data_IF_547847175680
#
_entry.id   IF_547847175680
#
_cell.length_a   1.000
_cell.length_b   1.000
_cell.length_c   1.000
_cell.angle_alpha   90.00
_cell.angle_beta   90.00
_cell.angle_gamma   90.00
#
_symmetry.space_group_name_H-M   'P 1'
#
loop_
_entity.id
_entity.type
_entity.pdbx_description
1 polymer ?
#
# COMPACT_ATOMS: atom_id res chain seq x y z
N UNK A 1 16.31 -8.13 -24.73
CA UNK A 1 16.39 -7.59 -23.10
C UNK A 1 15.16 -7.52 -22.70
N UNK A 2 14.72 -8.20 -21.68
CA UNK A 2 13.68 -7.80 -20.82
C UNK A 2 13.23 -7.00 -20.30
N UNK A 3 12.57 -5.83 -20.05
CA UNK A 3 12.76 -4.41 -19.25
C UNK A 3 12.28 -5.00 -18.47
N UNK A 4 13.12 -4.72 -17.50
CA UNK A 4 12.74 -5.11 -15.80
C UNK A 4 12.62 -3.63 -15.01
N UNK A 5 11.48 -3.39 -14.53
CA UNK A 5 11.86 -1.85 -13.77
C UNK A 5 11.36 -2.05 -12.57
N UNK A 6 12.14 -1.91 -11.23
CA UNK A 6 11.36 -2.19 -9.96
C UNK A 6 11.31 -1.07 -9.15
N UNK A 7 10.29 -1.13 -8.71
CA UNK A 7 9.87 0.84 -7.97
C UNK A 7 9.37 0.35 -6.24
N UNK A 8 10.06 1.01 -5.43
CA UNK A 8 9.69 0.84 -4.00
C UNK A 8 8.76 1.84 -3.68
N UNK A 9 7.11 1.68 -2.98
CA UNK A 9 6.42 3.06 -2.70
C UNK A 9 6.47 2.69 -1.29
N UNK A 10 6.76 3.91 -0.40
CA UNK A 10 6.65 3.96 0.92
C UNK A 10 5.06 4.99 1.37
N UNK A 11 4.66 3.98 2.02
CA UNK A 11 2.81 4.85 2.38
C UNK A 11 3.35 5.18 4.31
N UNK A 12 3.16 6.79 4.06
CA UNK A 12 3.30 7.24 5.48
C UNK A 12 1.97 7.60 5.95
N UNK A 13 1.59 7.33 7.23
CA UNK A 13 0.66 7.78 8.08
C UNK A 13 0.87 8.48 9.01
N UNK A 14 -0.56 8.88 9.84
CA UNK A 14 -0.42 10.01 10.74
C UNK A 14 -1.15 9.50 11.88
N UNK A 15 -0.29 8.72 12.69
CA UNK A 15 -1.28 7.65 14.19
C UNK A 15 -1.69 8.98 15.03
N UNK A 16 -3.18 8.46 14.94
CA UNK A 16 -4.01 9.34 15.96
C UNK A 16 -4.51 8.61 16.95
N UNK A 17 -4.90 8.84 18.51
CA UNK A 17 -5.68 8.39 19.17
C UNK A 17 -7.25 7.92 18.72
N UNK A 18 -7.18 6.89 18.68
CA UNK A 18 -8.78 6.03 18.00
C UNK A 18 -9.53 6.27 18.67
N UNK A 19 -9.71 6.50 19.53
CA UNK A 19 -10.62 7.22 20.74
C UNK A 19 -10.95 8.04 20.42
N UNK A 20 -10.37 9.29 20.53
CA UNK A 20 -10.87 10.59 20.64
C UNK A 20 -11.24 11.28 19.04
N UNK A 21 -9.81 11.20 18.24
CA UNK A 21 -10.05 11.96 16.96
C UNK A 21 -9.69 10.84 15.87
N UNK A 22 -10.42 9.88 15.54
CA UNK A 22 -10.06 8.61 15.09
C UNK A 22 -10.19 9.63 13.02
N UNK A 23 -10.59 10.36 12.88
CA UNK A 23 -10.91 11.31 11.44
C UNK A 23 -9.53 11.95 10.67
N UNK A 24 -9.45 12.13 12.68
CA UNK A 24 -7.63 12.93 11.91
C UNK A 24 -6.53 11.91 11.69
N UNK A 25 -6.74 11.08 11.78
CA UNK A 25 -5.82 9.59 11.71
C UNK A 25 -5.62 9.63 9.94
N UNK A 26 -4.25 9.18 9.44
CA UNK A 26 -4.33 8.74 7.92
C UNK A 26 -3.72 7.78 7.91
N UNK A 27 -4.88 6.38 7.44
CA UNK A 27 -3.55 5.15 7.59
C UNK A 27 -3.33 5.06 6.39
N UNK A 28 -1.54 4.69 7.04
CA UNK A 28 -0.77 3.84 5.53
C UNK A 28 -1.17 2.93 5.13
N UNK A 29 -1.76 1.63 6.12
CA UNK A 29 -2.33 0.27 5.50
C UNK A 29 -3.07 0.86 4.39
N UNK A 30 -4.00 1.67 4.58
CA UNK A 30 -5.00 2.11 3.61
C UNK A 30 -5.03 2.27 2.53
N UNK A 31 -3.65 3.23 2.39
CA UNK A 31 -2.76 3.36 0.78
C UNK A 31 -2.04 2.46 0.44
N UNK A 32 -1.75 1.59 1.38
CA UNK A 32 -0.87 -0.04 0.88
C UNK A 32 -2.31 -0.58 0.02
N UNK A 33 -3.52 -0.90 0.51
CA UNK A 33 -4.37 -1.34 0.36
C UNK A 33 -5.21 -0.67 -1.12
N UNK A 34 -5.09 0.22 -1.24
CA UNK A 34 -5.41 1.07 -2.37
C UNK A 34 -4.64 0.73 -3.45
N UNK A 35 -3.63 0.62 -3.03
CA UNK A 35 -2.24 0.49 -4.45
C UNK A 35 -2.51 -0.56 -4.54
N UNK A 36 -2.99 -1.91 -3.79
CA UNK A 36 -2.85 -3.51 -4.07
C UNK A 36 -4.10 -3.30 -4.98
N UNK A 37 -5.47 -2.84 -4.71
CA UNK A 37 -6.40 -3.01 -5.81
C UNK A 37 -6.49 -2.09 -6.59
N UNK A 38 -5.28 -1.51 -7.20
CA UNK A 38 -5.07 -0.43 -8.02
C UNK A 38 -3.82 -1.38 -9.37
N UNK A 39 -3.30 -1.77 -8.57
CA UNK A 39 -2.19 -2.96 -9.33
C UNK A 39 -3.09 -4.18 -10.02
N UNK A 40 -4.04 -4.72 -9.11
CA UNK A 40 -4.91 -5.80 -10.23
C UNK A 40 -5.62 -5.09 -10.89
N UNK A 41 -6.48 -4.32 -10.64
CA UNK A 41 -6.93 -3.00 -12.45
C UNK A 41 -6.16 -3.18 -13.46
N UNK A 42 -5.20 -2.70 -12.91
CA UNK A 42 -3.36 -2.64 -14.02
C UNK A 42 -3.63 -3.93 -14.60
N UNK A 43 -3.61 -4.66 -14.40
CA UNK A 43 -3.08 -5.81 -14.53
C UNK A 43 -4.31 -6.48 -15.82
N UNK A 44 -5.56 -5.93 -15.92
CA UNK A 44 -6.54 -5.90 -17.07
C UNK A 44 -6.05 -5.27 -18.57
N UNK A 45 -5.24 -3.95 -18.02
CA UNK A 45 -5.08 -3.01 -19.01
C UNK A 45 -3.40 -2.87 -19.20
N UNK A 46 -2.88 -3.69 -18.62
CA UNK A 46 -1.37 -3.85 -19.47
C UNK A 46 -1.43 -5.23 -20.58
N UNK A 47 -0.72 -4.90 -21.86
CA UNK A 47 -0.53 -6.08 -22.66
C UNK A 47 -0.25 -7.11 -21.99
N UNK A 48 -0.38 -8.29 -22.76
CA UNK A 48 -0.56 -9.36 -22.20
C UNK A 48 0.96 -10.38 -22.04
N UNK A 49 1.78 -10.05 -22.68
CA UNK A 49 3.34 -10.36 -22.38
C UNK A 49 3.70 -9.67 -21.43
N UNK A 50 3.48 -8.63 -20.79
CA UNK A 50 3.56 -7.96 -19.39
C UNK A 50 3.16 -8.75 -18.23
N UNK A 51 4.55 -8.37 -17.29
CA UNK A 51 4.34 -9.53 -16.06
C UNK A 51 4.48 -8.06 -14.54
N UNK A 52 3.28 -8.43 -13.98
CA UNK A 52 3.20 -7.18 -12.75
C UNK A 52 3.23 -7.87 -11.46
N UNK A 53 4.40 -7.96 -10.23
CA UNK A 53 4.66 -8.37 -9.47
C UNK A 53 4.74 -7.63 -8.13
N UNK A 54 3.90 -7.53 -6.91
CA UNK A 54 3.96 -7.15 -6.04
C UNK A 54 4.19 -7.62 -4.55
N UNK A 55 4.37 -7.09 -3.67
CA UNK A 55 4.70 -7.85 -2.39
C UNK A 55 4.79 -6.39 -1.49
N UNK A 56 3.67 -6.56 -0.14
CA UNK A 56 4.16 -5.70 0.68
C UNK A 56 5.38 -6.28 1.71
N UNK A 57 6.28 -5.54 1.77
CA UNK A 57 7.47 -5.84 2.22
C UNK A 57 7.34 -5.23 4.39
N UNK A 58 6.47 -4.65 4.06
CA UNK A 58 6.07 -3.99 5.74
C UNK A 58 4.95 -3.70 5.73
N UNK A 59 3.73 -4.95 6.76
CA UNK A 59 2.07 -4.08 6.56
C UNK A 59 2.12 -2.79 7.54
N UNK A 60 3.29 -2.66 8.82
CA UNK A 60 2.94 -2.07 10.23
C UNK A 60 2.97 -2.78 11.10
N UNK A 61 3.40 -2.40 12.22
CA UNK A 61 3.87 -3.55 13.05
C UNK A 61 2.87 -4.02 14.17
N UNK A 62 2.70 -5.20 14.64
CA UNK A 62 1.87 -6.11 15.58
C UNK A 62 0.79 -4.95 16.80
N UNK A 63 0.36 -4.00 16.10
CA UNK A 63 -0.39 -2.96 17.00
C UNK A 63 -1.46 -2.30 16.28
N UNK A 64 -2.99 -3.21 16.06
CA UNK A 64 -3.84 -2.67 14.86
C UNK A 64 -4.71 -1.44 15.70
N UNK A 65 -4.03 -1.17 16.56
CA UNK A 65 -4.76 0.50 17.45
C UNK A 65 -4.02 1.24 17.11
N UNK A 66 -2.55 1.01 16.84
CA UNK A 66 -1.67 2.39 16.90
C UNK A 66 -1.50 2.62 15.14
N UNK A 67 -1.71 3.85 14.48
CA UNK A 67 -1.40 3.78 12.81
C UNK A 67 0.19 3.66 12.54
N UNK A 68 0.02 2.56 11.70
CA UNK A 68 1.68 2.40 10.98
C UNK A 68 2.41 4.10 10.48
N UNK A 69 3.57 4.20 11.68
CA UNK A 69 4.25 4.95 11.11
C UNK A 69 5.20 4.52 9.79
#
# INVERSE_FOLDING_TARGET
MLATNQVKYLFKGKSTHAAFSPHMGRSALDGVELMNVGANFLREHIIPEARLHYAITNAGGNAPKRGAV
#
